data_IF_842633892506
#
_entry.id   IF_842633892506
#
_cell.length_a   1.000
_cell.length_b   1.000
_cell.length_c   1.000
_cell.angle_alpha   90.00
_cell.angle_beta   90.00
_cell.angle_gamma   90.00
#
_symmetry.space_group_name_H-M   'P 1'
#
loop_
_entity.id
_entity.type
_entity.pdbx_description
1 polymer ?
#
# COMPACT_ATOMS: atom_id res chain seq x y z
N UNK A 1 -13.78 13.30 34.39
CA UNK A 1 -12.76 13.31 33.08
C UNK A 1 -11.67 12.86 33.25
N UNK A 2 -11.42 11.31 33.73
CA UNK A 2 -10.35 11.06 34.12
C UNK A 2 -9.36 11.58 32.94
N UNK A 3 -8.06 11.69 32.55
CA UNK A 3 -7.12 11.53 31.76
C UNK A 3 -6.36 10.28 31.64
N UNK A 4 -6.56 9.53 30.86
CA UNK A 4 -6.05 7.50 31.10
C UNK A 4 -4.54 7.94 30.59
N UNK A 5 -3.92 7.35 31.36
CA UNK A 5 -2.92 7.35 32.15
C UNK A 5 -1.53 6.36 31.22
N UNK A 6 -0.96 6.60 30.23
CA UNK A 6 0.32 5.83 29.69
C UNK A 6 -0.03 5.24 28.24
N UNK A 7 -0.29 6.72 27.21
CA UNK A 7 0.54 7.06 26.03
C UNK A 7 1.95 6.83 25.82
N UNK A 8 2.45 5.37 25.82
CA UNK A 8 3.81 5.52 25.35
C UNK A 8 3.38 5.56 23.75
N UNK A 9 4.53 6.87 23.95
CA UNK A 9 4.54 7.52 22.33
C UNK A 9 5.07 6.20 21.30
N UNK A 10 4.45 6.05 20.66
CA UNK A 10 4.70 5.12 19.58
C UNK A 10 6.25 5.87 18.86
N UNK A 11 7.73 5.43 19.27
CA UNK A 11 8.46 5.62 18.73
C UNK A 11 8.62 5.94 17.58
N UNK A 12 7.94 4.86 16.61
CA UNK A 12 8.05 4.11 15.76
C UNK A 12 7.22 4.95 14.94
N UNK A 13 5.77 5.52 15.29
CA UNK A 13 4.87 6.25 14.88
C UNK A 13 5.26 7.74 15.01
N UNK A 14 6.31 8.19 15.62
CA UNK A 14 6.84 9.18 15.38
C UNK A 14 7.98 9.48 14.81
N UNK A 15 8.66 8.84 14.52
CA UNK A 15 9.85 8.64 13.27
C UNK A 15 9.64 8.48 12.18
N UNK A 16 8.55 7.43 11.71
CA UNK A 16 7.49 7.55 10.60
C UNK A 16 6.97 9.25 10.21
N UNK A 17 6.45 9.39 11.00
CA UNK A 17 6.02 10.56 10.59
C UNK A 17 7.03 12.07 10.28
N UNK A 18 8.28 12.40 11.28
CA UNK A 18 9.20 13.12 11.05
C UNK A 18 10.21 12.92 10.19
N UNK A 19 10.78 11.44 10.38
CA UNK A 19 12.02 11.20 9.56
C UNK A 19 12.12 10.32 8.68
N UNK A 20 11.30 9.53 8.73
CA UNK A 20 11.64 8.24 7.21
C UNK A 20 10.19 8.72 6.29
N UNK A 21 11.06 9.74 5.55
CA UNK A 21 10.39 9.74 4.13
C UNK A 21 9.89 10.97 3.37
N UNK A 22 9.58 11.16 1.86
CA UNK A 22 9.16 12.31 1.58
C UNK A 22 7.97 13.01 2.55
N UNK A 23 8.17 14.02 1.93
CA UNK A 23 6.88 14.70 2.57
C UNK A 23 5.71 13.71 1.87
N UNK A 24 4.83 13.40 3.51
CA UNK A 24 3.29 12.22 3.39
C UNK A 24 2.63 13.16 2.87
N UNK A 25 1.85 13.30 1.65
CA UNK A 25 0.82 14.01 1.22
C UNK A 25 -0.37 13.47 2.22
N UNK A 26 -0.30 12.85 3.22
CA UNK A 26 -1.46 12.51 3.90
C UNK A 26 -0.74 11.52 5.13
N UNK A 27 -1.80 11.62 6.20
CA UNK A 27 -1.85 11.05 8.23
C UNK A 27 -1.86 9.48 7.35
N UNK A 28 -0.91 8.48 7.54
CA UNK A 28 -1.05 6.89 7.34
C UNK A 28 -1.85 7.03 8.61
N UNK A 29 -2.11 7.34 9.43
CA UNK A 29 -2.95 6.64 11.01
C UNK A 29 -4.78 7.20 10.60
N UNK A 30 -4.93 8.17 9.54
CA UNK A 30 -6.19 8.75 9.52
C UNK A 30 -6.86 7.29 9.00
N UNK A 31 -7.58 7.27 9.45
CA UNK A 31 -8.75 5.93 8.79
C UNK A 31 -8.98 6.45 7.61
N UNK A 32 -8.94 4.79 6.70
CA UNK A 32 -9.28 5.14 4.97
C UNK A 32 -10.64 4.76 4.86
N UNK A 33 -10.86 5.74 3.69
CA UNK A 33 -12.44 5.57 2.87
C UNK A 33 -12.35 4.08 2.48
N UNK A 34 -13.41 3.34 2.34
CA UNK A 34 -13.35 2.03 2.38
C UNK A 34 -13.44 2.21 0.51
N UNK A 35 -12.91 1.20 0.22
CA UNK A 35 -12.71 1.55 -2.03
C UNK A 35 -13.81 0.69 -2.23
N UNK A 36 -14.54 1.70 -3.22
CA UNK A 36 -15.84 2.00 -4.12
C UNK A 36 -15.71 0.39 -4.74
N UNK A 37 -16.53 -0.52 -5.31
CA UNK A 37 -16.95 -1.31 -6.05
C UNK A 37 -15.81 -1.53 -7.28
N UNK A 38 -16.18 -0.53 -8.29
CA UNK A 38 -14.83 -0.14 -9.17
C UNK A 38 -13.30 -0.14 -8.85
N UNK A 39 -13.31 0.71 -7.78
CA UNK A 39 -11.73 0.56 -7.09
C UNK A 39 -11.50 -1.23 -6.71
N UNK A 40 -12.33 -1.68 -6.02
CA UNK A 40 -11.96 -3.41 -5.79
C UNK A 40 -11.65 -3.84 -7.46
N UNK A 41 -12.89 -3.86 -8.44
CA UNK A 41 -12.41 -4.58 -9.66
C UNK A 41 -11.31 -4.45 -10.42
N UNK A 42 -10.78 -2.93 -10.20
CA UNK A 42 -9.46 -2.49 -10.76
C UNK A 42 -8.52 -2.93 -10.09
N UNK A 43 -8.25 -3.10 -8.58
CA UNK A 43 -7.20 -3.66 -8.05
C UNK A 43 -6.97 -5.24 -8.24
N UNK A 44 -8.54 -6.28 -8.12
CA UNK A 44 -8.01 -7.44 -8.82
C UNK A 44 -8.02 -7.78 -9.98
N UNK A 45 -7.96 -6.73 -11.46
CA UNK A 45 -7.42 -6.69 -12.46
C UNK A 45 -6.02 -7.08 -12.64
N UNK A 46 -5.92 -5.53 -11.79
CA UNK A 46 -4.29 -5.39 -11.77
C UNK A 46 -3.81 -6.83 -11.27
N UNK A 47 -3.95 -7.49 -9.99
CA UNK A 47 -3.67 -8.72 -9.61
C UNK A 47 -3.67 -10.21 -10.62
N UNK A 48 -4.35 -9.76 -11.02
CA UNK A 48 -4.83 -11.13 -12.39
C UNK A 48 -4.44 -11.16 -13.56
N UNK A 49 -4.67 -9.55 -14.39
CA UNK A 49 -4.19 -9.54 -15.80
C UNK A 49 -3.17 -9.64 -15.90
N UNK A 50 -2.30 -10.10 -15.12
CA UNK A 50 -0.76 -10.14 -15.62
C UNK A 50 -0.29 -11.47 -15.30
N UNK A 51 0.80 -12.16 -15.88
CA UNK A 51 1.58 -12.96 -15.61
C UNK A 51 3.62 -12.58 -15.72
N UNK A 52 4.32 -13.21 -14.81
CA UNK A 52 5.47 -13.37 -14.46
C UNK A 52 6.29 -13.90 -15.80
N UNK A 53 6.78 -13.54 -16.41
CA UNK A 53 8.06 -13.83 -17.45
C UNK A 53 9.06 -13.44 -17.51
N UNK A 54 10.47 -14.47 -17.26
CA UNK A 54 11.56 -14.18 -17.04
C UNK A 54 12.31 -14.68 -18.45
N UNK A 55 12.76 -13.36 -18.94
CA UNK A 55 14.15 -14.22 -20.37
C UNK A 55 15.48 -14.83 -20.18
N UNK A 56 15.75 -15.43 -21.55
CA UNK A 56 16.80 -16.03 -20.97
C UNK A 56 18.35 -15.07 -20.04
N UNK A 57 18.05 -13.87 -20.16
CA UNK A 57 18.89 -12.92 -19.90
C UNK A 57 19.00 -13.02 -18.55
N UNK A 58 17.99 -13.80 -17.47
CA UNK A 58 17.74 -13.23 -16.51
C UNK A 58 16.65 -12.27 -15.93
N UNK A 59 16.29 -11.61 -16.66
CA UNK A 59 15.39 -10.35 -16.64
C UNK A 59 14.01 -10.89 -16.26
N UNK A 60 13.23 -10.13 -15.26
CA UNK A 60 12.21 -10.21 -15.21
C UNK A 60 10.46 -9.53 -15.66
N UNK A 61 9.73 -9.50 -16.16
CA UNK A 61 9.24 -8.58 -16.35
C UNK A 61 7.18 -9.18 -16.19
N UNK A 62 6.23 -8.28 -16.22
CA UNK A 62 4.84 -8.97 -16.07
C UNK A 62 4.51 -8.24 -17.47
N UNK A 63 3.74 -9.61 -18.21
CA UNK A 63 3.25 -9.34 -19.52
C UNK A 63 1.72 -9.52 -19.01
N UNK A 64 0.59 -9.19 -20.12
CA UNK A 64 -0.75 -9.19 -19.77
C UNK A 64 -1.06 -10.90 -20.30
N UNK A 65 -1.62 -11.37 -19.39
CA UNK A 65 -2.19 -12.61 -19.93
C UNK A 65 -3.19 -12.37 -20.96
N UNK A 66 -3.58 -13.76 -21.77
CA UNK A 66 -4.25 -13.47 -22.94
C UNK A 66 -5.57 -13.87 -22.06
N UNK A 67 -6.63 -13.06 -22.95
CA UNK A 67 -7.93 -13.18 -22.91
C UNK A 67 -8.37 -14.27 -23.07
N UNK A 68 -9.19 -15.38 -22.54
CA UNK A 68 -9.57 -16.60 -23.14
C UNK A 68 -11.07 -15.52 -23.24
#
# INVERSE_FOLDING_TARGET
>A
MARRRGERLDMTAWLARYLVGPAQLGDVTAPVRPATQDERGRDEDLRTAFERRQEPSGRSYLVERPRE
#
